data_IF_798445538415
#
_entry.id   IF_798445538415
#
_cell.length_a   1.000
_cell.length_b   1.000
_cell.length_c   1.000
_cell.angle_alpha   90.00
_cell.angle_beta   90.00
_cell.angle_gamma   90.00
#
_symmetry.space_group_name_H-M   'P 1'
#
loop_
_entity.id
_entity.type
_entity.pdbx_description
1 polymer ?
#
# COMPACT_ATOMS: atom_id res chain seq x y z
N UNK A 1 -2.28 -13.95 4.34
CA UNK A 1 -0.94 -14.23 5.16
C UNK A 1 -1.56 -15.48 6.71
N UNK A 2 -0.84 -16.54 6.62
CA UNK A 2 -1.82 -17.68 7.67
C UNK A 2 -1.13 -17.25 9.32
N UNK A 3 -1.71 -16.96 10.21
CA UNK A 3 -1.18 -16.98 11.19
C UNK A 3 -1.82 -18.59 12.30
N UNK A 4 -0.78 -18.97 12.58
CA UNK A 4 -0.77 -19.96 13.34
C UNK A 4 -0.96 -19.65 15.03
N UNK A 5 -1.83 -19.87 15.65
CA UNK A 5 -2.02 -19.69 17.03
C UNK A 5 -0.99 -20.03 17.76
N UNK A 6 0.00 -20.80 17.91
CA UNK A 6 1.14 -21.01 18.88
C UNK A 6 2.52 -20.68 18.64
N UNK A 7 2.15 -19.48 17.52
CA UNK A 7 4.00 -19.47 17.00
C UNK A 7 3.82 -17.68 17.51
N UNK A 8 5.11 -17.46 17.24
CA UNK A 8 5.16 -15.77 17.76
C UNK A 8 4.83 -15.35 16.37
N UNK A 9 4.47 -14.14 16.58
CA UNK A 9 3.58 -12.91 15.13
C UNK A 9 4.84 -12.25 14.88
N UNK A 10 4.77 -12.38 13.80
CA UNK A 10 5.47 -11.50 13.05
C UNK A 10 5.23 -10.25 13.21
N UNK A 11 6.25 -9.22 12.68
CA UNK A 11 6.07 -7.58 12.72
C UNK A 11 4.95 -7.32 11.51
N UNK A 12 5.29 -8.00 10.48
CA UNK A 12 4.01 -7.67 8.71
C UNK A 12 2.48 -8.62 9.86
N UNK A 13 2.73 -9.39 10.27
CA UNK A 13 1.18 -10.22 11.00
C UNK A 13 0.80 -9.55 11.75
N UNK A 14 1.36 -8.92 12.86
CA UNK A 14 0.93 -7.66 13.72
C UNK A 14 0.50 -6.80 13.45
N UNK A 15 1.03 -6.10 12.02
CA UNK A 15 0.61 -5.30 11.35
C UNK A 15 -0.56 -5.43 10.82
N UNK A 16 -0.83 -6.29 9.82
CA UNK A 16 -2.30 -6.61 9.10
C UNK A 16 -3.39 -6.98 10.23
N UNK A 17 -3.15 -7.29 11.47
CA UNK A 17 -4.33 -7.42 12.31
C UNK A 17 -4.49 -6.36 12.69
N UNK A 18 -3.46 -5.14 12.99
CA UNK A 18 -3.85 -3.84 13.50
C UNK A 18 -4.95 -3.65 12.13
N UNK A 19 -4.39 -3.28 10.73
CA UNK A 19 -5.14 -3.03 9.64
C UNK A 19 -6.66 -3.50 9.69
N UNK A 20 -6.63 -5.09 9.44
CA UNK A 20 -7.91 -5.54 9.99
C UNK A 20 -8.99 -5.55 11.02
N UNK A 21 -7.80 -4.71 12.15
CA UNK A 21 -9.42 -4.41 13.17
C UNK A 21 -9.58 -2.94 12.62
N UNK A 22 -8.83 -2.24 12.43
CA UNK A 22 -9.24 -0.58 11.70
C UNK A 22 -10.60 -0.96 10.75
N UNK A 23 -10.35 -1.03 9.82
CA UNK A 23 -11.71 -1.89 8.77
C UNK A 23 -12.70 -2.91 9.55
N UNK A 24 -12.80 -3.22 10.27
CA UNK A 24 -13.62 -4.21 10.89
C UNK A 24 -14.80 -3.67 11.18
N UNK A 25 -15.99 -4.24 10.67
CA UNK A 25 -17.23 -3.35 10.93
C UNK A 25 -17.51 -3.45 12.81
N UNK A 26 -18.47 -2.20 12.82
CA UNK A 26 -18.77 -2.05 14.58
C UNK A 26 -20.39 -2.70 14.36
N UNK A 27 -20.78 -3.90 15.80
CA UNK A 27 -21.76 -4.52 15.66
C UNK A 27 -22.03 -3.51 17.15
N UNK A 28 -23.58 -3.56 17.25
CA UNK A 28 -23.90 -3.34 18.67
C UNK A 28 -25.37 -4.05 18.64
N UNK A 29 -25.66 -4.53 20.05
CA UNK A 29 -26.96 -5.10 20.42
C UNK A 29 -27.70 -3.99 21.04
N UNK A 30 -29.07 -4.32 20.43
CA UNK A 30 -30.26 -3.62 20.99
C UNK A 30 -30.52 -4.25 22.59
N UNK A 31 -30.40 -5.11 23.18
CA UNK A 31 -30.31 -5.82 24.29
C UNK A 31 -28.96 -6.82 24.51
N UNK A 32 -28.59 -6.61 25.40
CA UNK A 32 -27.24 -7.06 25.86
C UNK A 32 -26.98 -8.11 26.96
N UNK A 33 -28.41 -8.65 27.14
CA UNK A 33 -28.89 -9.41 27.79
C UNK A 33 -28.38 -9.20 29.25
N UNK A 34 -28.57 -9.99 30.06
CA UNK A 34 -28.47 -10.22 31.44
C UNK A 34 -29.34 -10.62 32.71
N UNK A 35 -29.17 -10.64 33.85
CA UNK A 35 -30.45 -10.88 35.40
C UNK A 35 -31.50 -9.86 35.33
N UNK A 36 -32.53 -10.37 35.17
CA UNK A 36 -33.80 -9.92 35.93
C UNK A 36 -34.41 -10.62 36.78
N UNK A 37 -34.78 -9.71 37.91
CA UNK A 37 -35.08 -9.92 38.74
C UNK A 37 -36.63 -10.24 39.52
N UNK A 38 -37.38 -10.78 39.32
CA UNK A 38 -38.61 -10.39 40.14
C UNK A 38 -39.15 -11.12 40.89
N UNK A 39 -39.48 -10.73 42.26
CA UNK A 39 -40.00 -11.23 42.95
C UNK A 39 -39.09 -12.20 43.73
N UNK A 40 -37.66 -11.85 43.61
CA UNK A 40 -36.81 -13.00 44.38
C UNK A 40 -36.50 -14.23 42.97
N UNK A 41 -37.58 -13.79 41.91
CA UNK A 41 -36.45 -15.07 40.91
C UNK A 41 -35.34 -14.47 39.69
N UNK A 42 -34.63 -15.04 39.37
CA UNK A 42 -33.80 -14.80 38.48
C UNK A 42 -33.88 -14.98 37.27
N UNK A 43 -34.45 -14.13 36.54
CA UNK A 43 -34.41 -14.77 34.71
C UNK A 43 -33.63 -14.37 34.04
N UNK A 44 -32.97 -15.33 33.54
CA UNK A 44 -32.17 -14.86 32.82
C UNK A 44 -32.07 -14.18 31.10
N UNK A 45 -32.44 -12.68 30.60
CA UNK A 45 -32.72 -12.46 29.34
C UNK A 45 -31.49 -13.00 28.41
N UNK A 46 -31.72 -13.77 27.49
CA UNK A 46 -31.09 -13.62 25.99
C UNK A 46 -30.73 -12.22 25.34
N UNK A 47 -29.03 -11.66 25.11
CA UNK A 47 -29.20 -10.81 24.50
C UNK A 47 -29.78 -10.54 23.07
N UNK A 48 -29.73 -9.52 21.86
CA UNK A 48 -30.12 -9.99 20.82
C UNK A 48 -29.66 -9.71 20.09
N UNK A 49 -29.83 -10.32 18.73
CA UNK A 49 -28.84 -10.76 17.79
C UNK A 49 -27.88 -9.59 17.49
N UNK A 50 -26.51 -9.47 17.22
CA UNK A 50 -25.62 -8.77 16.84
C UNK A 50 -26.29 -7.78 15.22
N UNK A 51 -26.61 -6.12 15.32
CA UNK A 51 -26.72 -5.49 14.10
C UNK A 51 -25.35 -4.51 14.19
N UNK A 52 -25.16 -4.44 12.57
CA UNK A 52 -24.36 -3.43 12.30
C UNK A 52 -24.73 -2.28 12.30
N UNK A 53 -23.54 -1.18 12.98
CA UNK A 53 -24.09 -0.18 13.34
C UNK A 53 -23.52 0.65 11.94
N UNK A 54 -24.40 1.38 11.22
CA UNK A 54 -24.37 1.78 9.40
C UNK A 54 -24.42 3.43 9.80
N UNK A 55 -23.95 3.83 9.11
CA UNK A 55 -23.32 5.53 8.67
C UNK A 55 -24.99 6.15 8.87
N UNK A 56 -26.42 5.65 8.95
CA UNK A 56 -26.99 6.41 9.31
C UNK A 56 -27.67 6.77 10.83
N UNK A 57 -27.35 5.32 11.54
CA UNK A 57 -27.42 5.36 13.08
C UNK A 57 -25.92 6.06 13.59
N UNK A 58 -24.99 5.93 12.46
CA UNK A 58 -24.10 6.54 13.32
C UNK A 58 -24.36 8.63 13.24
N UNK A 59 -24.59 8.60 12.08
CA UNK A 59 -25.38 10.08 12.21
C UNK A 59 -26.17 10.90 13.68
N UNK A 60 -27.01 9.67 14.15
CA UNK A 60 -28.03 9.69 14.98
C UNK A 60 -27.37 9.80 16.71
N UNK A 61 -25.96 8.83 16.38
CA UNK A 61 -25.02 8.73 17.67
C UNK A 61 -24.12 9.81 17.74
N UNK A 62 -23.88 10.80 16.77
CA UNK A 62 -22.75 10.92 16.68
C UNK A 62 -21.35 10.38 16.27
N UNK A 63 -21.60 9.35 15.52
CA UNK A 63 -20.40 8.50 15.19
C UNK A 63 -19.77 9.37 13.69
N UNK A 64 -18.44 9.45 13.82
CA UNK A 64 -18.27 9.88 12.66
C UNK A 64 -18.27 8.93 11.68
N UNK A 65 -18.58 8.92 10.10
CA UNK A 65 -19.04 8.21 8.82
C UNK A 65 -17.61 8.36 7.78
N UNK A 66 -17.15 9.10 7.85
CA UNK A 66 -15.57 8.30 7.06
C UNK A 66 -15.34 7.08 6.99
N UNK A 67 -15.34 6.68 6.05
CA UNK A 67 -15.03 5.42 5.84
C UNK A 67 -13.55 5.67 5.23
N UNK A 68 -12.79 4.46 6.53
CA UNK A 68 -11.59 4.32 5.85
C UNK A 68 -11.24 3.10 4.65
N UNK A 69 -12.22 2.64 4.17
CA UNK A 69 -12.06 1.63 3.10
C UNK A 69 -13.14 1.53 2.72
N UNK A 70 -13.20 0.75 1.50
CA UNK A 70 -14.79 0.87 0.67
C UNK A 70 -15.73 -0.42 1.67
N UNK A 71 -16.95 0.23 2.72
CA UNK A 71 -17.28 -0.65 3.30
C UNK A 71 -18.73 -1.01 2.57
N UNK A 72 -19.22 -2.41 3.60
CA UNK A 72 -20.19 -3.53 3.01
C UNK A 72 -21.18 -2.64 2.81
N UNK A 73 -21.92 -2.20 2.15
CA UNK A 73 -23.66 -1.95 1.98
C UNK A 73 -24.42 -2.84 2.54
N UNK A 74 -25.16 -2.13 3.32
CA UNK A 74 -26.41 -2.49 4.31
C UNK A 74 -27.40 -1.58 4.22
N UNK A 75 -28.55 -2.69 4.97
CA UNK A 75 -29.84 -1.89 4.92
C UNK A 75 -29.57 -0.49 5.97
N UNK A 76 -29.80 0.57 5.22
CA UNK A 76 -29.68 1.72 6.19
C UNK A 76 -28.19 2.67 5.83
N UNK A 77 -27.63 2.34 4.49
CA UNK A 77 -26.12 2.73 4.55
C UNK A 77 -24.66 1.84 4.08
N UNK A 78 -24.15 2.62 4.58
CA UNK A 78 -22.94 1.79 4.51
C UNK A 78 -22.15 1.14 6.59
N UNK A 79 -21.93 0.11 6.49
CA UNK A 79 -20.83 -0.11 7.76
C UNK A 79 -20.18 0.79 8.71
N UNK A 80 -19.74 1.17 9.66
CA UNK A 80 -18.84 2.03 10.14
C UNK A 80 -18.11 1.36 10.51
N UNK A 81 -16.93 1.44 10.40
CA UNK A 81 -15.54 0.87 10.76
C UNK A 81 -15.00 1.49 12.52
N UNK A 82 -14.40 0.16 12.84
CA UNK A 82 -14.21 0.76 14.32
C UNK A 82 -12.74 1.52 14.36
N UNK A 83 -12.13 1.96 13.38
CA UNK A 83 -11.18 2.99 12.93
C UNK A 83 -11.82 4.51 13.04
N UNK A 84 -13.51 4.36 12.38
CA UNK A 84 -13.61 5.84 12.11
C UNK A 84 -14.55 6.07 13.64
N UNK A 85 -15.20 4.92 14.50
CA UNK A 85 -15.61 5.48 15.43
C UNK A 85 -14.22 5.88 16.87
N UNK A 86 -13.27 5.11 16.32
CA UNK A 86 -11.96 5.15 17.74
C UNK A 86 -11.46 5.93 17.37
N UNK A 87 -10.60 6.62 16.36
CA UNK A 87 -9.47 6.98 15.20
C UNK A 87 -10.27 7.95 14.32
N UNK A 88 -11.19 9.03 14.59
CA UNK A 88 -12.17 9.87 14.00
C UNK A 88 -11.46 10.76 13.29
N UNK A 89 -9.52 11.17 13.35
CA UNK A 89 -9.07 11.94 12.96
C UNK A 89 -7.91 10.98 11.70
N UNK A 90 -7.92 9.94 11.72
CA UNK A 90 -7.35 8.94 10.76
C UNK A 90 -8.31 8.82 9.36
N UNK A 91 -7.68 9.02 8.35
CA UNK A 91 -7.98 9.08 7.14
C UNK A 91 -7.06 8.12 6.24
N UNK A 92 -7.26 7.16 5.79
CA UNK A 92 -7.01 6.50 4.20
C UNK A 92 -7.48 7.44 3.26
N UNK A 93 -6.33 7.25 2.07
CA UNK A 93 -6.68 8.20 1.19
C UNK A 93 -6.57 6.92 0.06
N UNK A 94 -7.32 6.59 -0.84
CA UNK A 94 -7.22 5.34 -2.08
C UNK A 94 -6.56 6.63 -2.97
N UNK A 95 -6.59 5.57 -3.90
CA UNK A 95 -6.11 6.16 -5.22
C UNK A 95 -4.75 7.02 -5.32
N UNK A 96 -3.96 6.72 -4.77
CA UNK A 96 -2.30 7.60 -4.20
C UNK A 96 -1.36 6.52 -5.01
N UNK A 97 -0.48 7.51 -5.35
CA UNK A 97 1.11 6.63 -6.56
C UNK A 97 2.42 7.15 -5.37
N UNK A 98 2.81 6.15 -4.63
CA UNK A 98 4.45 6.62 -3.93
C UNK A 98 4.95 7.07 -4.84
N UNK A 99 6.58 6.93 -4.08
CA UNK A 99 7.39 8.01 -5.22
C UNK A 99 8.27 7.15 -6.69
N UNK A 100 7.92 6.07 -6.46
CA UNK A 100 7.95 5.36 -7.92
C UNK A 100 7.05 4.62 -8.57
N UNK A 101 5.67 5.34 -8.53
CA UNK A 101 4.49 5.42 -8.88
C UNK A 101 3.55 3.82 -9.41
N UNK A 102 3.60 2.98 -7.61
CA UNK A 102 3.15 2.18 -7.71
C UNK A 102 2.20 2.67 -6.71
N UNK A 103 0.61 1.65 -6.79
CA UNK A 103 -0.37 1.92 -6.32
C UNK A 103 -0.26 2.11 -4.92
N UNK A 104 -0.75 3.04 -4.60
CA UNK A 104 -0.39 3.19 -2.88
C UNK A 104 -1.71 3.70 -2.47
N UNK A 105 -1.74 3.63 -0.56
CA UNK A 105 -2.64 4.33 0.12
C UNK A 105 -1.99 5.46 0.93
N UNK A 106 -2.14 6.53 1.08
CA UNK A 106 -2.09 7.54 2.14
C UNK A 106 -2.87 7.57 3.34
N UNK A 107 -1.84 7.23 4.32
CA UNK A 107 -2.73 7.28 5.73
C UNK A 107 -2.50 9.07 6.51
N UNK A 108 -3.54 9.41 6.34
CA UNK A 108 -3.38 11.21 7.57
C UNK A 108 -3.68 11.01 9.09
N UNK A 109 -3.42 11.40 9.98
CA UNK A 109 -4.06 11.65 11.00
C UNK A 109 -3.76 13.54 11.14
N UNK A 110 -5.54 13.66 11.64
CA UNK A 110 -5.40 14.93 11.69
C UNK A 110 -5.35 16.23 10.74
N UNK A 111 -5.08 15.32 9.29
CA UNK A 111 -4.66 16.38 7.79
C UNK A 111 -3.12 15.94 7.69
N UNK A 112 -2.24 15.72 8.78
CA UNK A 112 -1.24 15.45 8.33
C UNK A 112 -1.13 13.97 7.88
N UNK A 113 0.17 13.80 6.94
CA UNK A 113 0.53 12.84 6.40
C UNK A 113 1.33 11.82 7.38
N UNK A 114 0.65 10.29 7.67
CA UNK A 114 1.50 9.68 8.51
C UNK A 114 2.61 8.85 7.79
N UNK A 115 2.04 8.57 6.11
CA UNK A 115 3.28 7.73 5.47
C UNK A 115 2.37 7.36 3.93
N UNK A 116 2.61 7.00 3.40
CA UNK A 116 2.10 6.37 1.93
C UNK A 116 2.96 5.20 1.92
N UNK A 117 1.53 3.94 1.52
CA UNK A 117 2.36 2.57 1.54
C UNK A 117 1.90 1.92 0.19
N UNK A 118 2.81 1.70 -0.41
CA UNK A 118 2.14 0.69 -2.17
C UNK A 118 1.48 -0.52 -1.54
N UNK A 119 0.37 -1.00 -2.57
CA UNK A 119 -0.51 -1.56 -2.44
C UNK A 119 0.25 -3.44 -2.76
N UNK A 120 -0.20 -4.32 -2.14
CA UNK A 120 0.12 -5.32 -2.31
C UNK A 120 0.78 -5.80 -4.23
N UNK A 121 2.13 -6.40 -4.63
CA UNK A 121 2.12 -6.65 -6.06
C UNK A 121 1.43 -7.69 -6.18
N UNK A 122 0.86 -7.63 -7.81
CA UNK A 122 0.17 -9.28 -8.16
C UNK A 122 2.04 -10.28 -8.85
N UNK A 123 2.39 -9.56 -9.50
CA UNK A 123 3.51 -10.11 -10.27
C UNK A 123 4.90 -9.10 -9.67
N UNK A 124 5.63 -9.99 -8.75
CA UNK A 124 7.14 -9.20 -8.83
C UNK A 124 8.47 -9.80 -9.62
N UNK A 125 9.48 -9.49 -10.36
CA UNK A 125 10.60 -10.02 -11.28
C UNK A 125 11.82 -8.95 -10.40
N UNK A 126 13.11 -9.87 -10.11
CA UNK A 126 14.06 -9.43 -9.84
C UNK A 126 15.24 -9.83 -10.78
N UNK A 127 14.91 -10.73 -12.11
CA UNK A 127 15.35 -11.12 -13.29
C UNK A 127 14.61 -10.75 -14.36
N UNK A 128 15.57 -10.98 -15.43
CA UNK A 128 14.88 -10.57 -16.87
C UNK A 128 13.59 -11.25 -17.34
N UNK A 129 12.58 -10.30 -17.20
CA UNK A 129 11.33 -10.58 -17.83
C UNK A 129 10.99 -10.26 -19.34
N UNK A 130 10.82 -11.18 -20.08
CA UNK A 130 10.19 -10.57 -21.72
C UNK A 130 9.04 -10.24 -21.40
N UNK A 131 8.66 -9.23 -22.71
CA UNK A 131 7.10 -8.95 -23.10
C UNK A 131 6.22 -10.25 -23.14
N UNK A 132 6.16 -11.18 -23.71
CA UNK A 132 5.95 -12.74 -23.77
C UNK A 132 5.63 -13.31 -22.72
N UNK A 133 6.76 -12.99 -21.88
CA UNK A 133 6.16 -14.00 -20.34
C UNK A 133 5.40 -13.06 -19.36
N UNK A 134 5.03 -11.59 -19.74
CA UNK A 134 4.46 -10.54 -19.03
C UNK A 134 2.77 -10.58 -19.45
N UNK A 135 2.57 -10.67 -21.35
CA UNK A 135 1.77 -11.35 -21.34
C UNK A 135 1.09 -12.62 -21.03
N UNK A 136 1.44 -13.34 -20.79
CA UNK A 136 0.99 -14.70 -20.74
C UNK A 136 0.85 -14.87 -19.12
N UNK A 137 1.12 -13.63 -18.19
CA UNK A 137 1.30 -13.73 -17.08
C UNK A 137 -0.05 -12.66 -16.70
N UNK A 138 -0.14 -11.97 -17.75
CA UNK A 138 -1.50 -11.06 -17.16
C UNK A 138 -2.39 -11.51 -18.12
N UNK A 139 -2.43 -12.39 -19.25
CA UNK A 139 -3.34 -12.84 -19.91
C UNK A 139 -4.13 -11.79 -20.98
N UNK A 140 -4.63 -12.53 -21.96
CA UNK A 140 -4.96 -11.86 -23.47
C UNK A 140 -6.21 -11.03 -22.94
N UNK A 141 -7.06 -11.21 -22.30
CA UNK A 141 -8.04 -10.61 -22.10
C UNK A 141 -7.77 -9.45 -21.51
N UNK A 142 -6.94 -8.69 -20.71
CA UNK A 142 -6.13 -7.67 -19.82
C UNK A 142 -5.46 -7.19 -20.80
N UNK A 143 -4.53 -7.75 -21.68
CA UNK A 143 -3.83 -6.94 -22.62
C UNK A 143 -4.56 -6.29 -24.24
N UNK A 144 -4.96 -7.18 -24.54
CA UNK A 144 -5.87 -7.47 -26.23
C UNK A 144 -7.35 -7.34 -25.78
N UNK A 145 -7.81 -6.76 -27.43
CA UNK A 145 -9.44 -6.64 -27.07
C UNK A 145 -10.19 -5.73 -26.98
N UNK A 146 -11.23 -5.82 -26.37
CA UNK A 146 -12.51 -4.99 -26.77
C UNK A 146 -12.75 -3.99 -25.45
N UNK A 147 -12.50 -5.16 -24.50
CA UNK A 147 -12.23 -4.47 -22.91
C UNK A 147 -10.77 -4.54 -22.94
N UNK A 148 -9.65 -4.62 -23.45
CA UNK A 148 -8.33 -4.37 -22.53
C UNK A 148 -7.93 -3.17 -21.69
N UNK A 149 -6.99 -3.62 -20.56
CA UNK A 149 -6.80 -2.61 -19.72
C UNK A 149 -6.39 -1.40 -20.13
N UNK A 150 -6.19 -0.04 -19.49
CA UNK A 150 -5.24 0.92 -19.60
C UNK A 150 -3.75 0.31 -19.11
N UNK A 151 -2.88 0.49 -19.66
CA UNK A 151 -1.46 0.28 -18.73
C UNK A 151 -0.73 1.91 -19.03
N UNK A 152 -0.29 1.86 -17.48
CA UNK A 152 0.87 2.74 -17.25
C UNK A 152 2.23 2.75 -16.66
N UNK A 153 3.38 2.53 -17.31
CA UNK A 153 4.58 1.79 -17.23
C UNK A 153 5.53 3.42 -16.33
N UNK A 154 6.15 2.85 -15.00
CA UNK A 154 7.07 3.79 -14.72
C UNK A 154 8.41 3.39 -14.49
N UNK A 155 9.26 3.97 -14.53
CA UNK A 155 10.37 3.92 -14.31
C UNK A 155 11.45 5.13 -13.69
N UNK A 156 11.62 4.34 -12.30
CA UNK A 156 12.16 5.49 -11.06
C UNK A 156 11.41 6.55 -11.07
N UNK A 157 10.12 6.19 -10.79
CA UNK A 157 9.03 6.68 -10.54
C UNK A 157 8.55 8.37 -11.89
N UNK A 158 9.21 8.42 -12.92
CA UNK A 158 8.80 8.26 -14.35
C UNK A 158 8.18 8.10 -15.31
N UNK A 159 6.62 8.37 -15.30
CA UNK A 159 5.82 7.35 -16.25
C UNK A 159 6.85 7.82 -17.60
N UNK A 160 6.86 6.25 -18.24
CA UNK A 160 7.33 6.38 -19.32
C UNK A 160 6.35 5.73 -20.44
N UNK A 161 5.95 6.89 -21.63
CA UNK A 161 4.82 6.62 -22.22
C UNK A 161 5.36 5.39 -23.77
N UNK A 162 6.43 5.72 -23.42
CA UNK A 162 7.20 4.70 -25.11
C UNK A 162 7.31 3.15 -24.68
N UNK A 163 7.51 3.05 -23.28
CA UNK A 163 7.76 1.77 -23.03
C UNK A 163 6.41 0.93 -22.64
N UNK A 164 5.29 1.47 -22.44
CA UNK A 164 4.06 1.05 -22.72
C UNK A 164 3.29 0.21 -23.60
N UNK A 165 3.75 0.37 -25.00
CA UNK A 165 3.45 0.02 -26.26
C UNK A 165 4.42 -1.46 -26.88
N UNK A 166 5.78 -1.43 -25.75
CA UNK A 166 6.60 -2.43 -25.88
C UNK A 166 6.70 -3.43 -25.04
N UNK A 167 6.21 -3.21 -23.65
CA UNK A 167 6.91 -3.85 -22.17
C UNK A 167 5.95 -5.08 -22.26
N UNK A 168 4.72 -5.43 -22.64
CA UNK A 168 3.87 -6.46 -22.92
C UNK A 168 3.27 -6.46 -24.56
N UNK A 169 3.95 -7.58 -24.61
CA UNK A 169 3.48 -8.03 -26.32
C UNK A 169 3.68 -9.30 -26.23
N UNK A 170 2.35 -10.47 -27.39
CA UNK A 170 2.84 -11.80 -27.00
C UNK A 170 3.64 -12.61 -28.19
N UNK A 171 4.49 -11.50 -28.71
CA UNK A 171 5.73 -12.21 -29.76
C UNK A 171 6.87 -11.16 -29.40
N UNK A 172 6.80 -10.53 -28.34
CA UNK A 172 8.06 -9.95 -27.60
C UNK A 172 9.13 -10.89 -26.95
N UNK A 173 10.28 -11.26 -27.63
CA UNK A 173 11.09 -12.38 -26.90
C UNK A 173 12.35 -11.35 -26.56
N UNK A 174 12.17 -9.55 -26.57
CA UNK A 174 13.13 -9.27 -26.39
C UNK A 174 13.17 -8.55 -24.53
N UNK A 175 14.23 -8.09 -23.69
CA UNK A 175 13.74 -7.84 -22.38
C UNK A 175 14.05 -6.25 -22.30
N UNK A 176 13.12 -5.37 -22.11
CA UNK A 176 13.04 -4.45 -22.27
C UNK A 176 12.53 -3.34 -21.00
N UNK A 177 13.97 -3.19 -20.30
CA UNK A 177 14.19 -2.56 -19.32
C UNK A 177 13.94 -3.00 -17.73
N UNK A 178 14.16 -4.76 -18.14
CA UNK A 178 14.32 -5.44 -16.75
C UNK A 178 15.41 -6.09 -16.91
N UNK A 179 15.91 -6.61 -15.66
CA UNK A 179 17.19 -7.48 -15.28
C UNK A 179 17.35 -7.59 -14.02
N UNK A 180 18.39 -7.88 -13.86
CA UNK A 180 19.32 -7.70 -12.59
C UNK A 180 19.42 -6.28 -11.94
N UNK A 181 19.36 -6.54 -11.13
CA UNK A 181 18.84 -4.84 -10.46
C UNK A 181 18.07 -3.87 -10.76
N UNK A 182 16.98 -4.60 -11.47
CA UNK A 182 16.22 -3.83 -11.71
C UNK A 182 15.10 -4.63 -10.80
N UNK A 183 13.88 -3.87 -10.27
CA UNK A 183 12.96 -4.41 -9.57
C UNK A 183 11.27 -4.11 -10.04
N UNK A 184 10.87 -4.82 -11.06
CA UNK A 184 9.72 -5.29 -12.38
C UNK A 184 8.66 -5.42 -10.81
N UNK A 185 7.88 -4.34 -10.71
CA UNK A 185 6.41 -5.15 -9.99
C UNK A 185 5.46 -4.24 -11.18
N UNK A 186 4.27 -5.34 -11.04
CA UNK A 186 3.35 -5.34 -11.59
C UNK A 186 1.47 -5.45 -10.52
N UNK A 187 0.77 -4.06 -10.79
CA UNK A 187 -0.23 -4.23 -10.22
C UNK A 187 -1.66 -4.15 -11.18
N UNK A 188 -2.40 -5.08 -10.85
CA UNK A 188 -3.71 -5.20 -11.64
C UNK A 188 -4.53 -4.88 -10.47
N UNK A 189 -5.52 -3.75 -11.46
CA UNK A 189 -7.19 -2.83 -10.71
C UNK A 189 -7.98 -3.68 -11.45
N UNK A 190 -8.53 -4.97 -10.86
CA UNK A 190 -9.81 -5.39 -11.93
C UNK A 190 -10.98 -4.23 -11.94
N UNK A 191 -11.04 -3.49 -10.99
CA UNK A 191 -12.42 -2.84 -10.70
C UNK A 191 -12.32 -1.68 -11.87
N UNK A 192 -11.00 -0.87 -12.19
CA UNK A 192 -10.55 0.57 -12.78
C UNK A 192 -10.51 -0.30 -14.26
N UNK A 193 -10.11 -1.62 -14.21
CA UNK A 193 -9.45 -1.98 -16.03
C UNK A 193 -8.30 -1.34 -15.94
N UNK A 194 -7.72 -1.01 -14.81
CA UNK A 194 -6.03 -0.94 -15.15
C UNK A 194 -4.70 -1.71 -14.76
N UNK A 195 -3.69 -1.67 -15.55
CA UNK A 195 -2.04 -2.17 -15.05
C UNK A 195 -1.29 -0.64 -15.03
N UNK A 196 -0.49 -0.97 -13.96
CA UNK A 196 0.49 -0.44 -13.60
C UNK A 196 1.47 -0.95 -13.15
N UNK A 197 2.65 -0.93 -14.11
CA UNK A 197 4.02 -1.94 -13.95
C UNK A 197 5.11 -0.62 -13.85
N UNK A 198 5.78 -0.73 -12.73
CA UNK A 198 6.86 -0.68 -11.84
C UNK A 198 8.48 -0.83 -12.36
N UNK A 199 9.08 -0.30 -12.80
CA UNK A 199 10.49 -0.68 -12.97
C UNK A 199 11.34 0.55 -12.05
N UNK A 200 12.42 -0.05 -11.23
CA UNK A 200 12.81 0.51 -10.08
C UNK A 200 14.66 0.10 -9.91
N UNK A 201 15.44 0.82 -10.92
CA UNK A 201 16.41 0.77 -10.98
C UNK A 201 17.15 0.64 -9.70
N UNK A 202 18.27 0.19 -9.29
CA UNK A 202 19.09 -0.11 -8.30
C UNK A 202 20.64 0.73 -9.05
N UNK A 203 21.13 1.47 -8.00
CA UNK A 203 22.12 2.52 -8.41
C UNK A 203 23.20 1.94 -7.97
N UNK A 204 24.69 2.20 -8.17
CA UNK A 204 25.82 2.24 -7.08
C UNK A 204 25.78 3.76 -7.26
N UNK A 205 26.28 4.28 -5.54
CA UNK A 205 26.06 5.45 -4.87
C UNK A 205 27.70 5.01 -4.06
N UNK A 206 28.31 6.42 -3.76
CA UNK A 206 29.72 6.20 -3.23
C UNK A 206 29.36 7.46 -2.75
N UNK A 207 29.46 7.45 -1.05
CA UNK A 207 28.99 8.35 -0.04
C UNK A 207 30.80 9.52 0.13
N UNK A 208 30.55 10.92 -0.44
CA UNK A 208 31.79 11.55 -0.51
C UNK A 208 32.20 12.20 1.08
N UNK A 209 31.91 11.81 1.83
CA UNK A 209 32.01 12.49 2.98
C UNK A 209 31.73 11.13 4.09
N UNK A 210 31.95 11.31 5.61
CA UNK A 210 31.42 10.53 6.73
C UNK A 210 30.00 11.48 7.01
N UNK A 211 28.84 10.92 7.69
CA UNK A 211 28.27 11.50 8.30
C UNK A 211 28.30 12.80 8.75
N UNK A 212 27.65 13.98 8.44
CA UNK A 212 27.64 15.47 8.79
C UNK A 212 26.33 15.02 10.37
N UNK A 213 26.70 14.78 11.35
CA UNK A 213 25.62 15.05 12.61
C UNK A 213 25.06 16.33 12.68
N UNK A 214 25.88 17.73 12.29
CA UNK A 214 25.22 19.19 12.46
C UNK A 214 24.44 19.50 11.52
N UNK A 215 24.42 18.56 10.45
CA UNK A 215 23.80 19.11 8.90
C UNK A 215 22.59 18.20 8.88
N UNK A 216 23.16 16.82 9.33
CA UNK A 216 22.05 15.83 9.50
C UNK A 216 22.08 15.42 8.09
N UNK A 217 23.11 15.12 7.10
CA UNK A 217 23.32 14.37 6.10
C UNK A 217 24.57 14.12 5.73
N UNK A 218 23.93 13.16 3.82
CA UNK A 218 25.59 12.96 3.45
C UNK A 218 25.28 12.92 1.93
N UNK A 219 26.03 13.35 1.54
CA UNK A 219 26.07 13.63 -0.22
C UNK A 219 26.57 12.27 -0.65
N UNK A 220 26.07 11.62 -2.13
CA UNK A 220 26.28 10.78 -2.57
C UNK A 220 26.73 10.82 -4.01
N UNK A 221 27.66 10.34 -4.74
CA UNK A 221 27.95 10.39 -6.07
C UNK A 221 27.11 9.09 -6.48
N UNK A 222 26.07 9.21 -7.57
CA UNK A 222 25.42 8.32 -8.28
C UNK A 222 25.99 7.96 -9.28
N UNK A 223 26.15 6.88 -10.28
CA UNK A 223 26.68 5.48 -10.83
C UNK A 223 25.48 5.17 -11.74
N UNK A 224 25.76 5.75 -13.00
CA UNK A 224 24.38 5.36 -14.15
C UNK A 224 23.00 5.95 -13.39
N UNK A 225 22.52 7.15 -12.43
CA UNK A 225 21.51 7.51 -12.19
C UNK A 225 21.18 8.91 -13.18
N UNK A 226 19.70 9.27 -13.34
CA UNK A 226 19.82 10.51 -13.32
C UNK A 226 20.46 11.80 -13.69
N UNK A 227 20.50 11.56 -12.20
CA UNK A 227 21.50 12.51 -11.15
C UNK A 227 23.10 12.11 -10.83
N UNK A 228 24.21 13.06 -10.97
CA UNK A 228 25.37 12.25 -10.80
C UNK A 228 25.65 12.56 -9.36
N UNK A 229 24.61 12.90 -8.32
CA UNK A 229 24.83 13.45 -7.01
C UNK A 229 23.51 14.30 -6.16
N UNK A 230 23.40 13.00 -4.52
CA UNK A 230 22.50 13.94 -4.29
C UNK A 230 22.98 13.99 -2.56
N UNK A 231 22.54 14.87 -2.26
CA UNK A 231 22.62 14.89 -0.57
C UNK A 231 21.00 14.29 0.31
N UNK A 232 21.73 13.53 1.17
CA UNK A 232 20.32 12.64 2.03
C UNK A 232 20.57 12.99 3.00
N UNK A 233 19.42 13.10 3.61
CA UNK A 233 18.90 13.86 5.18
C UNK A 233 18.81 12.17 6.00
N UNK A 234 19.45 12.91 7.57
CA UNK A 234 18.98 11.21 8.00
C UNK A 234 17.35 10.66 8.91
N UNK A 235 16.95 12.41 8.66
CA UNK A 235 15.44 12.34 8.82
C UNK A 235 14.58 11.57 8.07
N UNK A 236 15.19 11.36 6.73
CA UNK A 236 14.25 10.15 5.72
C UNK A 236 15.13 8.86 5.89
N UNK A 237 16.32 8.28 6.23
CA UNK A 237 17.15 7.35 6.02
C UNK A 237 18.49 7.16 7.14
N UNK A 238 18.24 5.69 7.56
CA UNK A 238 19.20 5.64 8.61
C UNK A 238 20.48 5.61 7.81
N UNK A 239 21.25 6.47 7.64
CA UNK A 239 22.42 7.44 7.29
C UNK A 239 24.22 7.65 8.33
N UNK A 240 23.64 7.10 9.44
CA UNK A 240 24.76 7.75 10.81
C UNK A 240 26.13 6.61 10.84
N UNK A 241 25.65 6.10 10.76
CA UNK A 241 27.15 4.89 9.99
C UNK A 241 27.79 4.57 9.27
N UNK A 242 27.08 5.98 8.14
CA UNK A 242 27.99 6.15 6.57
C UNK A 242 29.43 7.21 6.87
N UNK A 243 30.12 6.14 5.95
CA UNK A 243 31.91 6.60 5.94
C UNK A 243 32.23 6.80 4.65
N UNK A 244 33.13 8.23 4.93
CA UNK A 244 33.49 8.22 3.30
C UNK A 244 34.18 7.61 2.51
N UNK A 245 33.71 7.67 0.98
CA UNK A 245 34.67 6.70 -0.48
C UNK A 245 33.58 5.29 -0.23
N UNK A 246 32.97 5.25 0.95
CA UNK A 246 32.11 3.73 0.83
C UNK A 246 31.08 3.60 -0.26
N UNK A 247 30.90 2.47 -0.59
CA UNK A 247 29.87 2.13 -1.58
C UNK A 247 28.85 1.60 -1.38
N UNK A 248 27.35 1.55 -1.67
CA UNK A 248 26.16 1.60 -1.37
C UNK A 248 24.96 1.34 -2.17
N UNK A 249 24.49 0.44 -2.34
CA UNK A 249 22.77 0.32 -3.31
C UNK A 249 22.14 1.00 -2.84
N UNK A 250 21.34 2.20 -4.16
CA UNK A 250 20.34 2.71 -3.65
C UNK A 250 19.67 2.37 -4.73
N UNK A 251 17.95 2.79 -4.68
CA UNK A 251 17.26 3.47 -5.67
C UNK A 251 17.25 4.86 -5.32
N UNK A 252 16.21 5.10 -6.89
CA UNK A 252 16.34 6.83 -7.05
C UNK A 252 14.99 6.95 -7.38
N UNK A 253 14.15 7.97 -6.80
CA UNK A 253 13.39 8.15 -7.64
C UNK A 253 13.30 9.96 -8.53
N UNK A 254 12.80 9.47 -9.49
CA UNK A 254 12.39 11.05 -10.39
C UNK A 254 11.21 11.92 -9.72
N UNK A 255 10.86 11.27 -8.47
CA UNK A 255 9.46 12.22 -8.32
C UNK A 255 9.75 12.92 -6.98
N UNK A 256 10.89 12.25 -6.08
CA UNK A 256 11.59 12.81 -4.81
C UNK A 256 12.50 14.18 -5.16
#
# INVERSE_FOLDING_TARGET
>A
LSISGTAALTREQAAQMCLNTLKAPLVQYSNKGGNLTINGTVIGVAPSSAEYVTTTLAKEQRISDRTLTNTTAVNGGYTVEFGEKYYSKLVLKNDQSDDFGRPAHTWLYDNETIGTYAEAVDFEYTTSVVGKDLYAALGKDVVEGKDAYDFTVYVDGAEDNTLVKDIVKNNKDDVTGTGKGVLTQVFIDNDAETVVITLVNTYLAQAQSDYNAKKDNVTFDLFGAPVSSKAVSGEDFDIEDVKDEEFYLVTYSKMA
#
